data_IF_453274885172
#
_entry.id   IF_453274885172
#
_cell.length_a   1.000
_cell.length_b   1.000
_cell.length_c   1.000
_cell.angle_alpha   90.00
_cell.angle_beta   90.00
_cell.angle_gamma   90.00
#
_symmetry.space_group_name_H-M   'P 1'
#
loop_
_entity.id
_entity.type
_entity.pdbx_description
1 polymer ?
#
# COMPACT_ATOMS: atom_id res chain seq x y z
N UNK A 1 -17.17 -5.77 -18.69
CA UNK A 1 -16.01 -4.89 -18.38
C UNK A 1 -16.87 -3.82 -17.30
N UNK A 2 -18.38 -3.57 -17.45
CA UNK A 2 -18.67 -2.78 -16.26
C UNK A 2 -18.41 -3.47 -15.10
N UNK A 3 -19.05 -4.63 -14.80
CA UNK A 3 -19.29 -5.64 -13.63
C UNK A 3 -17.68 -5.16 -12.81
N UNK A 4 -16.53 -5.22 -13.32
CA UNK A 4 -15.26 -5.44 -13.28
C UNK A 4 -14.68 -4.03 -12.61
N UNK A 5 -15.50 -3.37 -13.18
CA UNK A 5 -15.16 -1.39 -12.79
C UNK A 5 -15.94 -1.37 -11.27
N UNK A 6 -17.11 -1.51 -11.67
CA UNK A 6 -18.06 -1.70 -10.17
C UNK A 6 -17.40 -2.27 -9.38
N UNK A 7 -17.48 -3.27 -9.12
CA UNK A 7 -16.33 -4.15 -8.41
C UNK A 7 -15.02 -3.60 -7.83
N UNK A 8 -14.49 -3.32 -8.60
CA UNK A 8 -13.06 -2.19 -8.37
C UNK A 8 -13.32 -1.14 -7.36
N UNK A 9 -14.60 -0.46 -7.92
CA UNK A 9 -15.10 1.12 -7.42
C UNK A 9 -15.84 0.78 -6.01
N UNK A 10 -16.10 -0.42 -5.70
CA UNK A 10 -16.64 -0.61 -4.45
C UNK A 10 -15.80 -1.16 -3.21
N UNK A 11 -15.17 -1.88 -3.89
CA UNK A 11 -13.87 -2.43 -2.86
C UNK A 11 -12.98 -1.14 -2.67
N UNK A 12 -12.72 -0.21 -3.86
CA UNK A 12 -11.81 1.13 -3.60
C UNK A 12 -12.70 1.72 -2.50
N UNK A 13 -13.84 2.33 -2.63
CA UNK A 13 -14.92 3.11 -1.60
C UNK A 13 -14.47 2.37 -0.20
N UNK A 14 -14.54 0.82 0.09
CA UNK A 14 -14.49 0.11 1.07
C UNK A 14 -12.81 1.03 2.03
N UNK A 15 -12.18 1.08 0.92
CA UNK A 15 -10.36 1.14 1.22
C UNK A 15 -10.50 2.58 1.45
N UNK A 16 -11.19 3.26 1.46
CA UNK A 16 -11.05 4.86 0.99
C UNK A 16 -10.81 5.65 2.17
N UNK A 17 -10.52 4.76 3.63
CA UNK A 17 -10.54 5.82 4.52
C UNK A 17 -9.00 5.41 4.82
N UNK A 18 -8.58 4.35 4.35
CA UNK A 18 -6.74 3.81 4.21
C UNK A 18 -6.11 4.89 2.94
N UNK A 19 -7.02 5.07 1.85
CA UNK A 19 -6.48 5.86 0.79
C UNK A 19 -6.42 6.96 1.10
N UNK A 20 -7.48 7.47 1.80
CA UNK A 20 -6.84 8.97 2.71
C UNK A 20 -5.99 9.27 3.58
N UNK A 21 -4.94 8.29 4.26
CA UNK A 21 -4.36 7.82 5.20
C UNK A 21 -3.19 8.02 4.73
N UNK A 22 -2.99 7.68 3.51
CA UNK A 22 -2.22 7.05 2.62
C UNK A 22 -1.66 8.82 1.84
N UNK A 23 -2.75 9.25 1.70
CA UNK A 23 -2.76 10.53 0.82
C UNK A 23 -2.03 11.80 1.77
N UNK A 24 -2.98 11.96 3.05
CA UNK A 24 -2.26 12.25 3.54
C UNK A 24 -1.22 12.51 4.48
N UNK A 25 -0.60 11.14 4.73
CA UNK A 25 0.79 10.95 4.64
C UNK A 25 1.44 11.08 3.66
N UNK A 26 1.33 11.07 2.59
CA UNK A 26 1.95 11.66 1.00
C UNK A 26 1.94 13.24 1.04
N UNK A 27 1.08 13.90 1.46
CA UNK A 27 1.12 15.73 1.67
C UNK A 27 1.83 15.97 2.81
N UNK A 28 2.03 15.58 3.70
CA UNK A 28 2.69 15.96 5.35
C UNK A 28 4.05 16.15 4.39
N UNK A 29 4.63 14.71 3.72
CA UNK A 29 5.84 14.41 3.60
C UNK A 29 6.46 15.30 2.39
N UNK A 30 5.66 15.55 1.43
CA UNK A 30 5.90 16.81 0.46
C UNK A 30 5.91 18.14 0.91
N UNK A 31 4.80 18.61 1.71
CA UNK A 31 4.78 19.77 2.78
C UNK A 31 5.97 20.03 3.79
N UNK A 32 6.28 19.06 4.74
CA UNK A 32 7.64 19.09 5.64
C UNK A 32 8.73 18.69 4.44
N UNK A 33 9.01 18.69 3.49
CA UNK A 33 10.06 18.41 2.48
C UNK A 33 11.03 19.49 2.71
N UNK A 34 10.91 20.95 2.69
CA UNK A 34 11.45 21.90 2.34
C UNK A 34 12.55 22.17 3.75
N UNK A 35 11.94 21.25 4.83
CA UNK A 35 12.50 21.89 6.18
C UNK A 35 13.11 20.32 6.74
N UNK A 36 12.97 19.11 6.06
CA UNK A 36 13.78 17.59 7.09
C UNK A 36 13.63 17.06 5.54
N UNK A 37 14.50 17.10 4.43
CA UNK A 37 14.37 16.29 3.01
C UNK A 37 15.09 14.89 3.54
N UNK A 38 15.36 14.62 4.08
CA UNK A 38 15.98 13.19 4.35
C UNK A 38 14.67 11.75 5.01
N UNK A 39 14.12 12.37 6.06
CA UNK A 39 12.75 12.07 6.54
C UNK A 39 11.96 11.54 5.62
N UNK A 40 11.55 12.64 4.92
CA UNK A 40 10.40 13.03 3.91
C UNK A 40 10.55 12.25 2.88
N UNK A 41 11.82 11.56 2.29
CA UNK A 41 11.90 11.24 1.26
C UNK A 41 11.33 8.88 1.54
N UNK A 42 11.85 8.92 2.80
CA UNK A 42 11.38 7.43 2.98
C UNK A 42 9.92 7.63 3.22
N UNK A 43 9.48 8.41 3.88
CA UNK A 43 8.11 8.64 4.17
C UNK A 43 7.20 8.60 2.93
N UNK A 44 7.85 9.42 1.89
CA UNK A 44 7.33 9.57 0.58
C UNK A 44 7.44 8.07 -0.08
N UNK A 45 8.38 7.15 -0.50
CA UNK A 45 9.18 5.81 -0.81
C UNK A 45 7.91 5.14 0.36
N UNK A 46 7.58 5.02 1.32
CA UNK A 46 6.66 4.10 2.36
C UNK A 46 5.25 4.28 2.00
N UNK A 47 5.28 5.02 1.88
CA UNK A 47 3.48 5.73 1.21
C UNK A 47 3.20 5.64 0.17
N UNK A 48 3.96 5.82 -1.18
CA UNK A 48 3.97 5.31 -2.26
C UNK A 48 3.89 3.64 -2.17
N UNK A 49 4.67 3.26 -2.28
CA UNK A 49 4.69 1.78 -1.96
C UNK A 49 3.39 1.02 -1.40
N UNK A 50 3.11 1.57 0.01
CA UNK A 50 1.66 1.37 0.10
C UNK A 50 0.32 1.58 -0.78
N UNK A 51 0.62 2.73 -1.15
CA UNK A 51 -1.11 3.14 -2.16
C UNK A 51 -0.27 1.55 -3.32
N UNK A 52 0.53 1.56 -4.06
CA UNK A 52 0.84 0.73 -5.15
C UNK A 52 0.32 -0.68 -4.63
N UNK A 53 0.86 -1.22 -3.52
CA UNK A 53 0.17 -2.46 -3.13
C UNK A 53 -1.43 -2.62 -2.72
N UNK A 54 -2.12 -1.29 -2.53
CA UNK A 54 -3.50 -0.97 -2.42
C UNK A 54 -3.79 -1.21 -3.52
N UNK A 55 -3.40 -0.33 -4.82
CA UNK A 55 -4.22 -0.46 -5.82
C UNK A 55 -3.84 -1.64 -6.89
N UNK A 56 -2.67 -2.64 -6.57
CA UNK A 56 -2.02 -4.24 -7.21
C UNK A 56 -3.11 -4.87 -6.64
N UNK A 57 -3.26 -4.96 -5.31
CA UNK A 57 -4.13 -6.26 -4.17
C UNK A 57 -5.70 -5.39 -4.86
N UNK A 58 -6.30 -4.57 -4.77
CA UNK A 58 -7.53 -4.19 -4.88
C UNK A 58 -8.10 -5.01 -6.36
N UNK A 59 -7.32 -4.12 -7.67
CA UNK A 59 -7.13 -4.96 -8.88
C UNK A 59 -6.88 -6.41 -8.85
N UNK A 60 -6.12 -7.32 -8.44
CA UNK A 60 -5.80 -8.50 -8.45
C UNK A 60 -7.13 -9.20 -7.68
N UNK A 61 -7.39 -8.74 -6.49
CA UNK A 61 -8.64 -9.01 -6.05
C UNK A 61 -10.01 -8.82 -7.14
N UNK A 62 -10.13 -7.54 -7.60
CA UNK A 62 -11.26 -7.85 -8.50
C UNK A 62 -11.16 -8.44 -9.97
N UNK A 63 -9.89 -8.76 -10.03
CA UNK A 63 -9.37 -9.68 -11.61
C UNK A 63 -10.00 -11.32 -11.27
N UNK A 64 -9.60 -11.34 -9.63
CA UNK A 64 -9.97 -12.89 -9.82
C UNK A 64 -10.98 -13.23 -9.34
N UNK A 65 -11.96 -12.42 -8.51
CA UNK A 65 -13.86 -12.26 -8.46
C UNK A 65 -14.38 -12.49 -9.68
N UNK A 66 -13.91 -11.53 -10.68
CA UNK A 66 -14.51 -11.37 -12.08
C UNK A 66 -14.15 -12.73 -12.83
N UNK A 67 -12.73 -13.49 -12.92
CA UNK A 67 -12.61 -14.19 -13.58
C UNK A 67 -12.90 -15.74 -12.83
N UNK A 68 -13.15 -15.85 -11.19
CA UNK A 68 -13.49 -16.82 -10.88
C UNK A 68 -15.02 -17.34 -10.68
N UNK A 69 -16.12 -15.98 -10.76
CA UNK A 69 -17.03 -16.08 -11.05
C UNK A 69 -17.44 -16.97 -12.31
N UNK A 70 -17.02 -16.66 -13.27
CA UNK A 70 -17.20 -16.90 -14.61
C UNK A 70 -17.14 -18.20 -15.35
N UNK A 71 -16.86 -19.16 -14.07
CA UNK A 71 -16.70 -20.78 -14.50
C UNK A 71 -15.36 -21.40 -14.97
N UNK A 72 -14.16 -20.63 -15.21
CA UNK A 72 -13.05 -20.96 -15.78
C UNK A 72 -11.64 -21.50 -14.44
N UNK A 73 -11.78 -20.85 -13.49
CA UNK A 73 -11.07 -21.19 -12.28
C UNK A 73 -11.37 -22.31 -11.37
N UNK A 74 -10.26 -23.41 -11.19
CA UNK A 74 -10.44 -24.51 -10.06
C UNK A 74 -9.95 -23.63 -8.62
N UNK A 75 -11.36 -23.79 -7.67
CA UNK A 75 -11.07 -23.05 -5.98
C UNK A 75 -10.36 -22.91 -5.74
N UNK A 76 -9.05 -23.64 -5.80
CA UNK A 76 -8.02 -23.92 -5.51
C UNK A 76 -7.08 -23.10 -5.98
N UNK A 77 -6.92 -22.82 -6.65
CA UNK A 77 -6.07 -21.53 -7.25
C UNK A 77 -6.76 -20.56 -7.30
N UNK A 78 -8.15 -20.01 -7.14
CA UNK A 78 -8.06 -18.83 -6.42
C UNK A 78 -7.69 -18.70 -5.27
N UNK A 79 -8.10 -19.70 -4.36
CA UNK A 79 -7.53 -19.62 -2.67
C UNK A 79 -5.85 -19.44 -2.68
N UNK A 80 -5.34 -20.27 -3.98
CA UNK A 80 -3.57 -19.81 -3.57
C UNK A 80 -3.59 -17.93 -3.62
N UNK A 81 -3.65 -17.75 -4.97
CA UNK A 81 -3.78 -16.54 -5.18
C UNK A 81 -3.91 -15.40 -4.58
N UNK A 82 -5.35 -15.15 -3.80
CA UNK A 82 -5.58 -14.91 -2.82
C UNK A 82 -4.37 -14.54 -1.58
N UNK A 83 -3.95 -15.43 -1.23
CA UNK A 83 -2.84 -15.98 0.29
C UNK A 83 -1.93 -15.61 -0.94
N UNK A 84 -0.95 -15.85 -2.17
CA UNK A 84 0.16 -15.28 -2.16
C UNK A 84 -0.05 -13.37 -2.51
N UNK A 85 -1.70 -13.09 -3.02
CA UNK A 85 -1.98 -11.64 -2.72
C UNK A 85 -1.73 -11.29 -1.66
N UNK A 86 -1.96 -11.65 -0.54
CA UNK A 86 -2.35 -11.07 1.31
C UNK A 86 -0.48 -11.35 1.36
N UNK A 87 0.50 -12.58 1.37
CA UNK A 87 1.58 -12.54 1.96
C UNK A 87 2.21 -11.35 1.61
N UNK A 88 2.44 -11.01 0.16
CA UNK A 88 3.04 -9.88 -0.80
C UNK A 88 2.48 -8.33 -0.07
N UNK A 89 1.46 -8.34 0.35
CA UNK A 89 0.75 -7.50 0.59
C UNK A 89 1.58 -6.83 2.45
N UNK A 90 1.24 -8.02 2.86
CA UNK A 90 1.90 -8.27 4.34
C UNK A 90 3.15 -7.73 4.38
N UNK A 91 4.43 -8.53 3.48
CA UNK A 91 5.60 -8.34 3.58
C UNK A 91 5.84 -6.29 3.09
N UNK A 92 5.21 -6.24 2.02
CA UNK A 92 5.46 -4.68 1.43
C UNK A 92 4.76 -3.99 2.67
N UNK A 93 3.88 -4.18 3.22
CA UNK A 93 3.54 -3.21 4.78
C UNK A 93 4.26 -3.32 6.00
N UNK A 94 5.04 -4.60 6.07
CA UNK A 94 5.83 -4.63 6.57
C UNK A 94 7.21 -3.97 6.71
N UNK A 95 7.73 -3.87 5.56
CA UNK A 95 8.91 -2.76 4.63
C UNK A 95 8.40 -1.43 4.68
N UNK A 96 7.22 -1.26 4.15
CA UNK A 96 6.92 0.52 4.29
C UNK A 96 6.84 0.69 5.93
N UNK A 97 6.26 -0.02 6.85
CA UNK A 97 6.03 0.37 8.47
C UNK A 97 8.10 0.27 8.68
N UNK A 98 9.02 -0.57 8.61
CA UNK A 98 10.16 -0.48 8.37
C UNK A 98 11.13 0.88 8.13
N UNK A 99 10.46 1.61 6.96
CA UNK A 99 10.48 2.62 6.23
C UNK A 99 10.27 4.16 7.00
N UNK A 100 9.33 3.83 7.57
CA UNK A 100 8.99 4.86 8.45
C UNK A 100 9.18 4.89 9.91
N UNK A 101 9.65 3.66 9.94
CA UNK A 101 10.36 4.09 11.60
C UNK A 101 11.93 4.19 11.16
N UNK A 102 12.30 3.68 10.10
CA UNK A 102 13.30 4.92 9.79
C UNK A 102 13.20 5.81 9.28
N UNK A 103 12.65 6.62 9.40
CA UNK A 103 12.33 7.88 8.56
C UNK A 103 12.07 9.00 9.87
N UNK A 104 11.58 8.42 11.11
CA UNK A 104 11.53 8.97 12.38
C UNK A 104 13.77 8.95 12.83
N UNK A 105 14.31 8.30 12.68
CA UNK A 105 16.01 8.34 13.58
C UNK A 105 16.57 8.72 12.20
N UNK A 106 16.11 9.23 11.01
CA UNK A 106 17.34 9.79 10.01
C UNK A 106 17.58 11.36 10.21
N UNK A 107 16.91 11.40 11.51
CA UNK A 107 17.50 12.98 11.90
C UNK A 107 17.91 12.94 13.54
N UNK A 108 17.67 11.39 13.69
CA UNK A 108 18.13 12.03 15.27
C UNK A 108 19.73 11.37 15.29
N UNK A 109 20.71 13.12 15.64
CA UNK A 109 22.11 12.41 16.25
C UNK A 109 21.80 11.14 17.14
N UNK A 110 22.42 10.39 17.62
CA UNK A 110 23.07 9.89 18.41
C UNK A 110 24.14 10.95 19.49
N UNK A 111 22.61 11.37 20.83
CA UNK A 111 23.83 12.61 21.27
C UNK A 111 24.86 12.32 21.91
N UNK A 112 26.23 12.99 21.27
CA UNK A 112 27.09 13.26 22.26
C UNK A 112 28.51 12.61 22.36
N UNK A 113 29.35 13.61 21.85
CA UNK A 113 30.90 13.00 21.60
C UNK A 113 31.65 14.17 20.97
N UNK A 114 31.37 15.68 21.61
CA UNK A 114 32.58 16.80 21.49
C UNK A 114 33.70 16.00 22.13
#
# INVERSE_FOLDING_TARGET
MNDLLVLFLTQLAGQSPLLLAYLVGIVLALAFRPRYPRPCAFTLAAMGLLVLTLLGQTLLGAYVVYRGAGLTWEAGKVGRVLMVNTLAGSLIRALALGLLLAAVFVGREPGGGG
#
